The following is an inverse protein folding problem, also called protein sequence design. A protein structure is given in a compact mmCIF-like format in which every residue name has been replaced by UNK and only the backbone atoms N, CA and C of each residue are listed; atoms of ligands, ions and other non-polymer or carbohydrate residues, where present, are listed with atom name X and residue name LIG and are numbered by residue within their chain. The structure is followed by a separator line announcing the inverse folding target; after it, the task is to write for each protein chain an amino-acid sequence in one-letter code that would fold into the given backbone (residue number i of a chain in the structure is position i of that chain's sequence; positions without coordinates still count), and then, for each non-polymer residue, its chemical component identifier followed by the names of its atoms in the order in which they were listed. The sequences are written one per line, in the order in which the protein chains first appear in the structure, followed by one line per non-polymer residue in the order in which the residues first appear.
data_IF_049380218368
#
_entry.id   IF_049380218368
#
_cell.length_a   1.000
_cell.length_b   1.000
_cell.length_c   1.000
_cell.angle_alpha   90.00
_cell.angle_beta   90.00
_cell.angle_gamma   90.00
#
_symmetry.space_group_name_H-M   'P 1'
#
loop_
_entity.id
_entity.type
_entity.pdbx_description
1 polymer ?
#
# COMPACT_ATOMS: atom_id res chain seq x y z
N UNK A 1 10.03 -16.41 11.59
CA UNK A 1 9.80 -16.12 10.24
C UNK A 1 9.87 -14.91 9.09
N UNK A 2 10.82 -14.55 8.45
CA UNK A 2 10.70 -13.41 7.12
C UNK A 2 9.87 -13.24 6.35
N UNK A 3 9.30 -12.72 5.72
CA UNK A 3 8.34 -12.08 4.98
C UNK A 3 8.99 -12.10 3.56
N UNK A 4 8.30 -12.11 2.26
CA UNK A 4 9.43 -11.26 1.43
C UNK A 4 9.77 -9.82 1.32
N UNK A 5 8.49 -8.99 1.69
CA UNK A 5 8.67 -7.41 2.01
C UNK A 5 9.67 -7.56 3.05
N UNK A 6 9.94 -8.04 3.87
CA UNK A 6 11.19 -8.22 5.01
C UNK A 6 12.28 -8.64 4.57
N UNK A 7 12.30 -9.50 3.85
CA UNK A 7 13.90 -10.06 3.03
C UNK A 7 14.46 -9.13 1.57
N UNK A 8 13.41 -8.24 0.98
CA UNK A 8 13.76 -7.06 -0.24
C UNK A 8 14.58 -6.12 1.00
N UNK A 9 13.45 -5.76 2.05
CA UNK A 9 14.05 -4.62 2.35
C UNK A 9 15.03 -5.04 3.15
N UNK A 10 15.48 -6.11 3.64
CA UNK A 10 17.13 -6.51 4.21
C UNK A 10 18.21 -6.31 3.46
N UNK A 11 18.21 -6.86 2.52
CA UNK A 11 19.13 -6.54 0.84
C UNK A 11 19.08 -5.55 0.38
N UNK A 12 18.37 -4.25 1.06
CA UNK A 12 17.55 -2.98 0.35
C UNK A 12 19.20 -1.55 0.27
N UNK A 13 20.12 -2.41 0.15
CA UNK A 13 21.62 -1.48 -0.39
C UNK A 13 22.75 -2.12 -0.31
N UNK A 14 22.33 -3.96 -0.49
CA UNK A 14 23.14 -4.36 -1.43
C UNK A 14 23.17 -4.54 -2.71
N UNK A 15 24.25 -4.99 -3.50
CA UNK A 15 24.63 -4.55 -4.75
C UNK A 15 23.57 -5.49 -5.80
N UNK A 16 22.84 -6.82 -4.81
CA UNK A 16 21.36 -7.70 -5.47
C UNK A 16 20.46 -6.85 -5.59
N UNK A 17 19.79 -5.98 -4.74
CA UNK A 17 18.59 -5.38 -4.84
C UNK A 17 18.60 -4.46 -6.42
N UNK A 18 17.87 -4.99 -7.25
CA UNK A 18 17.42 -4.23 -8.31
C UNK A 18 16.71 -2.93 -8.23
N UNK A 19 17.21 -2.01 -8.28
CA UNK A 19 16.61 -0.38 -8.54
C UNK A 19 16.19 0.39 -9.73
N UNK A 20 16.61 -0.65 -10.69
CA UNK A 20 16.10 -0.32 -12.28
C UNK A 20 15.01 -0.63 -12.59
N UNK A 21 13.81 0.27 -11.79
CA UNK A 21 12.12 0.48 -12.37
C UNK A 21 12.21 1.44 -13.49
N UNK A 22 11.59 0.78 -14.19
CA UNK A 22 11.21 1.33 -15.63
C UNK A 22 9.51 2.03 -15.50
N UNK A 23 9.20 2.24 -14.65
CA UNK A 23 7.60 2.85 -14.61
C UNK A 23 7.17 3.07 -13.01
N UNK A 24 6.66 3.83 -12.84
CA UNK A 24 6.23 4.82 -11.37
C UNK A 24 4.81 5.28 -11.25
N UNK A 25 4.12 4.60 -10.05
CA UNK A 25 2.89 4.97 -9.61
C UNK A 25 2.25 6.62 -9.85
N UNK A 26 3.63 7.28 -9.83
CA UNK A 26 3.50 8.81 -9.71
C UNK A 26 3.65 8.75 -7.79
N UNK A 27 3.45 10.12 -7.60
CA UNK A 27 3.89 10.51 -6.21
C UNK A 27 2.34 10.57 -5.15
N UNK A 28 0.97 10.49 -5.70
CA UNK A 28 0.44 10.15 -5.20
C UNK A 28 -0.12 8.58 -5.13
N UNK A 29 0.39 8.00 -3.74
CA UNK A 29 -0.55 6.52 -3.77
C UNK A 29 -0.63 6.40 -2.33
N UNK A 30 -1.86 5.91 -1.73
CA UNK A 30 -2.60 5.34 -0.40
C UNK A 30 -2.08 4.61 -0.04
N UNK A 31 -1.49 4.40 1.31
CA UNK A 31 -1.01 2.89 1.90
C UNK A 31 -1.33 3.24 2.98
N UNK A 32 -2.22 1.97 3.44
CA UNK A 32 -2.95 1.57 4.61
C UNK A 32 -1.76 0.75 5.46
N UNK A 33 -1.30 1.35 6.55
CA UNK A 33 -0.92 0.60 7.68
C UNK A 33 -1.58 -0.45 8.25
N UNK A 34 -1.11 -1.88 8.41
CA UNK A 34 -2.07 -2.88 8.90
C UNK A 34 -1.98 -2.81 10.20
N UNK A 35 -2.49 -2.98 11.53
CA UNK A 35 -2.96 -3.04 12.45
C UNK A 35 -1.72 -4.12 13.43
N UNK A 36 -1.89 -5.28 12.67
CA UNK A 36 -0.36 -6.21 12.86
C UNK A 36 0.59 -6.25 12.69
N UNK A 37 0.75 -5.44 11.57
CA UNK A 37 2.50 -5.03 11.40
C UNK A 37 3.04 -3.74 12.32
N UNK A 38 2.15 -3.12 13.09
CA UNK A 38 2.03 -2.33 14.39
C UNK A 38 2.55 -3.26 15.47
N UNK A 39 1.37 -4.36 15.81
CA UNK A 39 1.86 -4.90 16.81
C UNK A 39 2.83 -6.20 17.23
N UNK A 40 3.22 -6.75 15.72
CA UNK A 40 4.66 -7.14 15.57
C UNK A 40 5.45 -6.29 15.66
N UNK A 41 5.42 -5.13 15.70
CA UNK A 41 6.82 -3.99 16.22
C UNK A 41 7.64 -4.03 14.61
N UNK A 42 7.56 -4.75 13.42
CA UNK A 42 8.52 -4.76 12.20
C UNK A 42 8.66 -3.53 11.66
N UNK A 43 7.37 -2.69 11.55
CA UNK A 43 7.45 -1.05 10.65
C UNK A 43 6.65 -1.46 9.32
N UNK A 44 6.98 -0.90 8.49
CA UNK A 44 5.96 -0.16 7.27
C UNK A 44 6.94 -1.15 6.63
N UNK A 45 7.61 -2.16 6.14
CA UNK A 45 8.38 -2.63 4.94
C UNK A 45 8.03 -2.32 3.22
N UNK A 46 6.74 -2.66 3.31
CA UNK A 46 5.97 -2.64 2.18
C UNK A 46 6.05 -1.30 1.68
N UNK A 47 5.66 -0.57 2.56
CA UNK A 47 5.73 1.01 2.41
C UNK A 47 7.21 1.98 1.88
N UNK A 48 8.24 1.40 2.78
CA UNK A 48 9.26 1.66 3.23
C UNK A 48 9.86 1.10 1.50
N UNK A 49 9.77 -0.19 0.93
CA UNK A 49 10.03 -0.33 -0.11
C UNK A 49 9.37 0.49 -1.26
N UNK A 50 7.90 0.76 -1.39
CA UNK A 50 7.41 1.65 -2.07
C UNK A 50 8.02 2.47 -2.74
N UNK A 51 8.88 3.66 -1.57
CA UNK A 51 9.54 4.74 -1.46
C UNK A 51 10.85 4.63 -2.11
N UNK A 52 11.48 3.60 -2.56
CA UNK A 52 12.58 3.52 -3.28
C UNK A 52 12.11 3.55 -4.76
N UNK A 53 11.20 3.41 -5.25
CA UNK A 53 10.75 3.96 -7.08
C UNK A 53 10.63 4.99 -6.93
N UNK A 54 11.25 5.84 -7.71
CA UNK A 54 11.38 7.02 -8.24
C UNK A 54 9.96 7.76 -7.90
N UNK A 55 10.16 9.02 -7.01
CA UNK A 55 9.16 9.82 -7.76
C UNK A 55 7.91 9.50 -6.41
N UNK A 56 7.85 8.37 -5.40
CA UNK A 56 6.55 7.89 -4.75
C UNK A 56 6.90 8.15 -3.37
N UNK A 57 5.79 8.85 -3.05
CA UNK A 57 5.57 9.58 -1.49
C UNK A 57 4.27 9.02 -1.30
N UNK A 58 4.29 7.71 -0.24
CA UNK A 58 3.31 7.24 0.37
C UNK A 58 2.34 7.86 1.29
N UNK A 59 1.22 8.97 0.74
CA UNK A 59 0.16 8.82 2.13
C UNK A 59 -0.37 7.96 2.88
N UNK A 60 0.22 7.87 4.53
CA UNK A 60 -0.29 6.33 5.32
C UNK A 60 -0.97 6.75 6.30
N UNK A 61 -2.38 5.75 5.82
CA UNK A 61 -3.21 6.12 6.85
C UNK A 61 -3.28 4.90 7.72
N UNK A 62 -3.11 4.91 9.24
CA UNK A 62 -3.20 4.67 10.26
C UNK A 62 -4.33 3.51 11.00
N UNK A 63 -5.35 3.75 10.50
CA UNK A 63 -6.68 3.85 11.25
C UNK A 63 -7.08 2.50 11.19
N UNK A 64 -7.58 1.56 11.78
CA UNK A 64 -8.44 0.51 11.59
C UNK A 64 -9.01 0.37 10.95
N UNK A 65 -9.03 -0.76 9.45
CA UNK A 65 -10.17 -1.02 8.62
C UNK A 65 -11.06 -1.61 8.98
N UNK A 66 -11.57 -2.03 10.16
CA UNK A 66 -12.06 -2.67 10.68
C UNK A 66 -12.71 -4.07 10.57
N UNK A 67 -11.49 -5.07 9.52
CA UNK A 67 -12.24 -6.11 9.24
C UNK A 67 -12.53 -7.21 10.66
N UNK A 68 -11.26 -7.32 11.34
CA UNK A 68 -11.03 -7.91 12.88
C UNK A 68 -10.91 -9.28 12.50
N UNK A 69 -10.44 -10.10 11.64
CA UNK A 69 -10.06 -11.57 11.07
C UNK A 69 -11.55 -12.27 10.89
N UNK A 70 -12.30 -13.11 11.11
CA UNK A 70 -13.60 -13.33 10.35
C UNK A 70 -15.21 -12.48 10.88
N UNK A 71 -14.41 -11.34 11.89
CA UNK A 71 -15.83 -11.03 12.59
C UNK A 71 -16.57 -9.77 10.93
N UNK A 72 -15.74 -9.29 10.62
CA UNK A 72 -16.55 -8.56 9.25
C UNK A 72 -17.29 -9.45 8.28
N UNK A 73 -17.05 -10.76 8.45
CA UNK A 73 -17.13 -11.76 7.04
C UNK A 73 -18.99 -12.35 7.51
N UNK A 74 -19.00 -12.36 8.89
CA UNK A 74 -20.12 -12.82 9.59
C UNK A 74 -21.81 -11.70 8.96
N UNK A 75 -22.67 -12.00 8.61
CA UNK A 75 -23.92 -11.37 8.82
C UNK A 75 -24.02 -9.87 10.27
N UNK A 76 -24.29 -10.52 11.00
CA UNK A 76 -24.02 -9.61 12.65
C UNK A 76 -23.06 -8.91 12.52
N UNK A 77 -21.87 -9.38 12.05
CA UNK A 77 -20.28 -8.13 11.84
C UNK A 77 -20.17 -7.33 10.83
N UNK A 78 -21.10 -7.58 9.74
CA UNK A 78 -20.54 -7.15 8.33
C UNK A 78 -21.03 -5.15 8.35
N UNK A 79 -22.31 -5.14 8.95
CA UNK A 79 -21.80 -3.55 9.29
C UNK A 79 -21.29 -2.62 10.38
N UNK A 80 -21.15 -3.61 11.37
CA UNK A 80 -20.35 -2.89 12.60
C UNK A 80 -18.92 -2.61 12.55
N UNK A 81 -18.32 -3.93 11.41
CA UNK A 81 -16.75 -3.42 11.01
C UNK A 81 -16.90 -2.44 9.83
N UNK A 82 -17.88 -2.05 9.16
CA UNK A 82 -17.85 -1.06 8.30
C UNK A 82 -17.71 0.16 8.73
N UNK A 83 -18.42 0.37 10.33
CA UNK A 83 -18.59 1.75 11.47
C UNK A 83 -17.36 1.63 11.81
N UNK A 84 -17.00 0.99 12.23
CA UNK A 84 -14.97 0.74 13.14
C UNK A 84 -13.97 0.87 11.56
N UNK A 85 -13.94 0.58 10.21
CA UNK A 85 -13.33 1.01 9.57
C UNK A 85 -13.38 2.29 8.60
N UNK A 86 -14.80 3.30 9.12
CA UNK A 86 -15.08 4.35 8.25
C UNK A 86 -13.71 5.24 8.37
N UNK A 87 -13.49 5.21 9.42
CA UNK A 87 -12.05 6.69 9.41
C UNK A 87 -10.67 6.02 8.56
N UNK A 88 -10.65 4.71 8.31
CA UNK A 88 -9.65 4.05 7.36
C UNK A 88 -10.17 4.41 5.78
N UNK A 89 -11.13 4.22 5.79
CA UNK A 89 -12.07 4.64 4.31
C UNK A 89 -11.80 6.21 3.88
N UNK A 90 -12.16 7.04 4.88
CA UNK A 90 -12.56 8.21 4.49
C UNK A 90 -10.82 8.62 4.44
N UNK A 91 -10.02 8.49 5.24
CA UNK A 91 -8.38 8.98 5.25
C UNK A 91 -7.45 8.64 3.66
N UNK A 92 -8.03 7.09 3.64
CA UNK A 92 -7.70 6.78 1.95
C UNK A 92 -8.05 7.28 0.72
N UNK A 93 -9.70 7.70 0.61
CA UNK A 93 -10.18 8.61 0.09
C UNK A 93 -9.51 9.76 -0.27
N UNK A 94 -9.67 10.56 0.96
CA UNK A 94 -9.00 11.97 0.73
C UNK A 94 -7.22 11.96 0.58
N UNK A 95 -6.37 10.95 0.63
CA UNK A 95 -5.59 10.93 0.02
C UNK A 95 -4.93 11.35 -1.63
N UNK A 96 -6.74 11.08 -2.36
CA UNK A 96 -6.43 11.41 -3.65
C UNK A 96 -5.58 10.95 -4.42
N UNK A 97 -5.57 9.71 -4.21
CA UNK A 97 -4.30 8.64 -5.31
C UNK A 97 -5.34 7.92 -5.56
N UNK A 98 -4.37 7.61 -7.09
CA UNK A 98 -5.46 6.34 -8.16
C UNK A 98 -4.72 4.91 -7.74
N UNK A 99 -3.48 4.94 -6.58
CA UNK A 99 -2.86 3.97 -6.48
C UNK A 99 -3.17 3.76 -4.98
N UNK A 100 -3.76 3.06 -4.47
CA UNK A 100 -4.13 1.99 -2.81
C UNK A 100 -3.09 1.08 -2.38
N UNK A 101 -2.10 0.88 -1.31
CA UNK A 101 -1.97 0.32 -1.16
C UNK A 101 -2.01 -0.01 0.43
N UNK A 102 -1.75 -1.44 0.56
CA UNK A 102 -1.40 -2.49 1.67
C UNK A 102 -1.05 -4.03 1.95
N UNK A 103 -0.23 -4.07 3.11
CA UNK A 103 0.47 -5.53 2.83
C UNK A 103 -1.01 -6.23 3.72
N UNK A 104 -1.95 -6.22 3.89
CA UNK A 104 -2.98 -6.68 4.40
C UNK A 104 -3.99 -7.17 3.76
N UNK A 105 -4.37 -8.48 3.01
CA UNK A 105 -5.02 -8.80 2.09
C UNK A 105 -7.02 -9.03 2.57
N UNK A 106 -6.90 -8.80 3.90
CA UNK A 106 -8.46 -8.90 4.58
C UNK A 106 -8.48 -7.53 4.63
N UNK A 107 -7.38 -6.42 5.13
CA UNK A 107 -8.02 -5.16 4.58
C UNK A 107 -7.79 -4.42 3.26
N UNK A 108 -7.27 -5.82 2.27
CA UNK A 108 -7.90 -5.50 0.95
C UNK A 108 -9.16 -5.23 0.49
N UNK A 109 -9.87 -6.64 0.46
CA UNK A 109 -11.31 -6.95 0.57
C UNK A 109 -12.24 -5.60 1.43
N UNK A 110 -12.07 -5.68 2.70
CA UNK A 110 -12.67 -4.29 3.46
C UNK A 110 -12.68 -2.79 2.26
N UNK A 111 -11.39 -2.49 2.06
CA UNK A 111 -11.63 -1.48 1.18
C UNK A 111 -12.24 -1.71 0.19
N UNK A 112 -11.70 -2.47 -0.23
CA UNK A 112 -13.09 -2.81 -2.22
C UNK A 112 -14.65 -2.92 -1.57
N UNK A 113 -14.67 -3.73 -0.01
CA UNK A 113 -16.60 -3.62 0.28
C UNK A 113 -16.96 -2.44 0.47
N UNK A 114 -16.28 -1.38 1.35
CA UNK A 114 -17.24 -0.29 1.67
C UNK A 114 -16.17 0.79 1.04
N UNK A 115 -14.85 1.30 0.55
CA UNK A 115 -14.62 2.10 -0.16
C UNK A 115 -14.91 1.65 -1.56
N UNK A 116 -15.16 0.94 -2.16
CA UNK A 116 -15.15 0.27 -3.85
C UNK A 116 -13.87 0.63 -4.26
N UNK A 117 -12.57 0.57 -3.66
CA UNK A 117 -11.67 0.52 -4.12
C UNK A 117 -10.80 -0.74 -3.61
N UNK A 118 -9.86 -1.50 -4.24
CA UNK A 118 -9.14 -2.31 -3.75
C UNK A 118 -7.60 -2.31 -3.61
N UNK A 119 -7.36 -1.68 -2.92
CA UNK A 119 -5.52 -1.97 -2.43
C UNK A 119 -5.21 -2.88 -2.82
N UNK A 120 -3.87 -2.81 -3.82
CA UNK A 120 -3.02 -3.57 -4.18
C UNK A 120 -2.03 -3.71 -2.81
N UNK A 121 -1.49 -5.28 -2.86
CA UNK A 121 -0.21 -5.39 -2.13
C UNK A 121 0.93 -4.30 -2.64
N UNK A 122 1.94 -4.08 -1.56
CA UNK A 122 3.36 -3.62 -2.28
C UNK A 122 3.84 -4.17 -3.37
N UNK A 123 4.24 -5.42 -2.97
CA UNK A 123 5.08 -6.21 -3.80
C UNK A 123 4.05 -6.39 -5.00
N UNK A 124 3.00 -6.03 -5.63
CA UNK A 124 2.58 -6.12 -6.54
C UNK A 124 2.70 -4.75 -7.50
N UNK A 125 2.67 -3.57 -6.81
CA UNK A 125 3.07 -2.31 -7.03
C UNK A 125 4.63 -2.33 -7.75
N UNK A 126 5.76 -3.04 -6.98
CA UNK A 126 7.09 -3.31 -7.21
C UNK A 126 7.63 -3.91 -8.24
N UNK A 127 6.14 -5.44 -8.13
CA UNK A 127 6.53 -5.69 -9.74
C UNK A 127 6.25 -4.69 -11.32
N UNK A 128 4.83 -4.29 -11.00
CA UNK A 128 4.91 -2.97 -11.74
C UNK A 128 5.69 -1.99 -12.24
N UNK A 129 6.73 -1.67 -11.26
CA UNK A 129 7.24 -0.74 -11.35
C UNK A 129 8.54 -1.05 -12.43
N UNK A 130 9.01 -2.47 -12.59
CA UNK A 130 9.72 -3.17 -13.19
C UNK A 130 9.27 -3.36 -14.71
N UNK A 131 8.15 -3.17 -14.61
CA UNK A 131 7.80 -3.18 -16.45
C UNK A 131 7.70 -2.07 -16.98
N UNK A 132 7.73 -1.76 -18.12
CA UNK A 132 8.14 -0.28 -18.73
C UNK A 132 6.36 0.24 -19.01
N UNK A 133 5.74 -0.41 -19.05
CA UNK A 133 3.91 0.18 -19.45
C UNK A 133 3.44 -0.31 -17.87
N UNK A 134 3.78 -0.84 -17.05
CA UNK A 134 3.72 -0.77 -15.61
C UNK A 134 2.40 0.15 -14.56
N UNK A 135 2.66 1.10 -15.28
CA UNK A 135 1.58 2.36 -14.40
C UNK A 135 0.97 3.17 -15.76
N UNK A 136 1.16 2.61 -16.94
CA UNK A 136 1.18 3.85 -18.37
C UNK A 136 2.27 4.66 -18.49
N UNK A 137 1.92 6.03 -19.37
CA UNK A 137 3.10 6.63 -20.44
C UNK A 137 4.04 6.96 -18.94
N UNK A 138 5.01 7.65 -18.43
CA UNK A 138 5.75 8.29 -17.37
C UNK A 138 4.76 9.83 -17.55
N UNK A 139 4.17 10.63 -16.58
CA UNK A 139 4.37 11.83 -16.52
C UNK A 139 5.19 12.23 -16.56
N UNK A 140 5.60 13.59 -17.67
CA UNK A 140 7.03 13.54 -17.83
C UNK A 140 7.72 14.57 -16.58
N UNK A 141 8.52 14.31 -16.06
CA UNK A 141 9.02 15.12 -14.43
C UNK A 141 9.26 16.29 -15.06
N UNK A 142 8.38 17.09 -14.37
CA UNK A 142 9.11 18.50 -14.48
C UNK A 142 10.46 18.81 -13.76
N UNK A 143 11.14 19.04 -14.77
CA UNK A 143 12.58 19.01 -14.40
C UNK A 143 12.57 20.68 -13.45
N UNK A 144 13.07 20.20 -12.14
CA UNK A 144 13.49 21.53 -11.10
C UNK A 144 14.97 22.22 -11.74
N UNK A 145 14.32 23.38 -12.31
CA UNK A 145 15.25 24.20 -12.89
C UNK A 145 15.30 25.18 -11.02
N UNK A 146 16.15 24.70 -10.17
CA UNK A 146 16.98 26.03 -9.81
C UNK A 146 18.53 25.53 -9.14
#
# INVERSE_FOLDING_TARGET
VMDAGEYLWSIRNEERFDASFESSPGDKVAYHAPCHLRAQGVGFKGRDLLRKIPGVKPATVMECCGHDGTYAMTVEGFEASAKVGKKAFEGMKDADAEIWATDCPLAALQFQQHAGVKPMHPMSILARAYEKDGFGPATPKKDDES
#
